data_IF_108465381708
#
_entry.id   IF_108465381708
#
_cell.length_a   1.000
_cell.length_b   1.000
_cell.length_c   1.000
_cell.angle_alpha   90.00
_cell.angle_beta   90.00
_cell.angle_gamma   90.00
#
_symmetry.space_group_name_H-M   'P 1'
#
loop_
_entity.id
_entity.type
_entity.pdbx_description
1 polymer ?
#
# COMPACT_ATOMS: atom_id res chain seq x y z
N UNK A 1 -20.03 -18.16 3.07
CA UNK A 1 -20.35 -18.21 1.65
C UNK A 1 -18.88 -17.72 0.82
N UNK A 2 -17.96 -18.40 1.03
CA UNK A 2 -16.44 -17.91 0.03
C UNK A 2 -16.80 -17.84 -1.20
N UNK A 3 -17.01 -16.84 -2.25
CA UNK A 3 -17.29 -16.61 -3.14
C UNK A 3 -15.63 -16.79 -4.10
N UNK A 4 -14.79 -17.85 -4.59
CA UNK A 4 -13.32 -17.59 -4.86
C UNK A 4 -13.45 -15.99 -5.30
N UNK A 5 -12.11 -16.02 -5.36
CA UNK A 5 -11.67 -14.66 -4.98
C UNK A 5 -11.90 -14.96 -7.09
N UNK A 6 -10.75 -16.01 -7.48
CA UNK A 6 -11.13 -15.89 -8.88
C UNK A 6 -12.42 -15.87 -9.63
N UNK A 7 -13.30 -16.74 -9.02
CA UNK A 7 -14.74 -16.54 -9.88
C UNK A 7 -15.06 -15.26 -9.92
N UNK A 8 -15.25 -14.48 -8.59
CA UNK A 8 -15.47 -12.94 -9.13
C UNK A 8 -14.47 -12.12 -9.51
N UNK A 9 -13.18 -12.45 -9.86
CA UNK A 9 -11.70 -12.02 -10.63
C UNK A 9 -12.90 -12.23 -12.40
N UNK A 10 -13.24 -13.80 -12.54
CA UNK A 10 -13.42 -14.00 -13.88
C UNK A 10 -14.71 -13.55 -14.25
N UNK A 11 -15.66 -13.32 -13.68
CA UNK A 11 -16.66 -12.37 -14.01
C UNK A 11 -17.02 -10.38 -14.66
N UNK A 12 -15.65 -10.53 -13.45
CA UNK A 12 -15.08 -9.04 -14.06
C UNK A 12 -13.70 -8.78 -15.23
N UNK A 13 -13.65 -9.62 -15.65
CA UNK A 13 -12.47 -9.73 -16.83
C UNK A 13 -13.05 -9.88 -17.93
N UNK A 14 -13.06 -8.51 -18.11
CA UNK A 14 -12.53 -8.18 -20.00
C UNK A 14 -10.94 -7.99 -19.88
N UNK A 15 -10.68 -8.99 -20.91
CA UNK A 15 -9.13 -8.78 -20.85
C UNK A 15 -8.31 -8.08 -21.17
N UNK A 16 -9.23 -6.57 -21.16
CA UNK A 16 -8.58 -5.60 -21.29
C UNK A 16 -8.75 -4.23 -20.04
N UNK A 17 -9.01 -4.66 -18.79
CA UNK A 17 -9.19 -4.18 -17.40
C UNK A 17 -8.02 -4.63 -16.70
N UNK A 18 -7.71 -3.73 -16.08
CA UNK A 18 -6.59 -3.28 -14.98
C UNK A 18 -7.20 -4.23 -13.89
N UNK A 19 -6.10 -5.12 -13.40
CA UNK A 19 -6.51 -5.04 -11.42
C UNK A 19 -5.60 -5.11 -11.13
N UNK A 20 -5.54 -3.99 -9.99
CA UNK A 20 -4.98 -4.19 -8.82
C UNK A 20 -5.15 -4.22 -7.23
N UNK A 21 -3.65 -5.22 -6.65
CA UNK A 21 -4.22 -5.60 -5.51
C UNK A 21 -3.54 -4.82 -4.63
N UNK A 22 -4.42 -4.06 -3.51
CA UNK A 22 -4.24 -3.40 -2.50
C UNK A 22 -4.20 -4.16 -0.88
N UNK A 23 -3.42 -3.87 -0.17
CA UNK A 23 -3.55 -4.67 1.37
C UNK A 23 -3.34 -3.15 2.23
N UNK A 24 -4.13 -3.35 2.60
CA UNK A 24 -4.34 -2.53 3.80
C UNK A 24 -4.07 -2.99 5.51
N UNK A 25 -3.13 -3.02 5.92
CA UNK A 25 -3.14 -3.37 7.27
C UNK A 25 -2.87 -2.24 8.60
N UNK A 26 -3.83 -2.73 9.58
CA UNK A 26 -3.82 -2.33 11.22
C UNK A 26 -2.03 -1.99 11.74
N UNK A 27 -2.11 -0.73 12.23
CA UNK A 27 -1.18 -0.27 12.42
C UNK A 27 -1.18 0.18 13.94
N UNK A 28 -0.97 -0.51 15.28
CA UNK A 28 -0.86 -0.43 16.51
C UNK A 28 -0.32 0.45 17.42
N UNK A 29 0.24 1.41 16.49
CA UNK A 29 0.99 2.59 16.72
C UNK A 29 0.41 4.02 16.05
N UNK A 30 -0.98 3.32 15.75
CA UNK A 30 -1.51 4.83 15.09
C UNK A 30 -2.16 5.80 16.46
N UNK A 31 -2.05 7.17 16.21
CA UNK A 31 -1.76 8.03 17.15
C UNK A 31 -3.18 7.71 18.11
N UNK A 32 -4.18 7.45 17.28
CA UNK A 32 -5.81 6.97 17.87
C UNK A 32 -5.99 6.05 19.00
N UNK A 33 -4.92 5.30 18.84
CA UNK A 33 -4.85 4.33 19.95
C UNK A 33 -4.39 4.10 20.29
N UNK A 34 -3.01 4.72 20.47
CA UNK A 34 -2.25 5.32 21.70
C UNK A 34 -3.17 6.25 22.60
N UNK A 35 -3.90 6.74 22.50
CA UNK A 35 -4.70 8.01 22.80
C UNK A 35 -5.71 7.28 24.13
N UNK A 36 -5.96 6.11 23.29
CA UNK A 36 -7.36 5.29 24.09
C UNK A 36 -6.77 4.00 24.82
N UNK A 37 -5.51 4.02 25.45
CA UNK A 37 -4.77 3.39 25.98
C UNK A 37 -5.15 3.59 27.68
N UNK A 38 -5.42 2.95 28.59
CA UNK A 38 -5.51 3.33 29.68
C UNK A 38 -4.56 3.42 30.54
N UNK A 39 -3.63 2.99 30.40
CA UNK A 39 -2.15 2.86 31.10
C UNK A 39 -1.16 3.15 30.43
N UNK A 40 -0.13 3.98 30.78
CA UNK A 40 1.19 4.42 30.47
C UNK A 40 1.93 3.40 29.29
N UNK A 41 2.01 2.01 30.23
CA UNK A 41 2.70 1.08 29.67
C UNK A 41 2.19 -0.09 28.77
N UNK A 42 0.42 0.14 28.70
CA UNK A 42 -0.23 -0.78 28.14
C UNK A 42 -0.08 -1.25 26.35
N UNK A 43 0.24 -2.14 26.15
CA UNK A 43 0.43 -2.55 24.73
C UNK A 43 -0.97 -2.18 23.82
N UNK A 44 -0.92 -1.65 22.97
CA UNK A 44 -1.98 -1.88 21.62
C UNK A 44 -2.66 -3.02 21.40
N UNK A 45 -1.66 -3.88 21.75
CA UNK A 45 -2.75 -4.87 21.36
C UNK A 45 -3.39 -6.30 21.99
N UNK A 46 -3.50 -5.04 23.89
CA UNK A 46 -4.43 -5.48 24.41
C UNK A 46 -5.67 -5.25 24.34
N UNK A 47 -5.31 -4.43 23.62
CA UNK A 47 -6.90 -3.54 23.29
C UNK A 47 -7.43 -3.46 21.76
N UNK A 48 -7.54 -4.95 21.62
CA UNK A 48 -8.10 -4.93 20.00
C UNK A 48 -9.42 -4.85 20.01
N UNK A 49 -10.77 -4.20 20.98
CA UNK A 49 -11.64 -3.11 20.23
C UNK A 49 -11.33 -2.16 20.28
N UNK A 50 -10.12 -1.36 20.41
CA UNK A 50 -9.93 -0.15 19.98
C UNK A 50 -9.31 0.08 18.42
N UNK A 51 -8.05 -1.41 18.54
CA UNK A 51 -7.55 -1.20 17.41
C UNK A 51 -8.52 -1.59 15.94
N UNK A 52 -9.52 -2.58 16.32
CA UNK A 52 -10.38 -3.03 15.33
C UNK A 52 -11.65 -1.55 15.12
N UNK A 53 -11.64 -0.58 15.84
CA UNK A 53 -12.62 0.45 15.63
C UNK A 53 -12.06 1.59 15.25
N UNK A 54 -10.38 1.59 15.64
CA UNK A 54 -9.72 2.59 14.63
C UNK A 54 -9.31 2.16 13.25
N UNK A 55 -9.37 1.01 12.89
CA UNK A 55 -9.27 0.50 11.49
C UNK A 55 -10.08 0.32 10.62
N UNK A 56 -11.44 0.48 11.46
CA UNK A 56 -12.60 -0.22 10.65
C UNK A 56 -13.05 1.84 10.00
N UNK A 57 -12.43 2.66 11.14
CA UNK A 57 -12.56 4.29 10.56
C UNK A 57 -11.93 4.50 9.62
N UNK A 58 -10.56 3.86 9.62
CA UNK A 58 -9.52 4.53 8.14
C UNK A 58 -10.19 3.88 7.19
N UNK A 59 -11.14 2.52 7.41
CA UNK A 59 -10.72 1.93 6.43
C UNK A 59 -12.35 2.37 5.39
N UNK A 60 -13.42 3.39 6.04
CA UNK A 60 -14.48 3.95 5.54
C UNK A 60 -13.68 4.30 4.95
N UNK A 61 -12.36 5.61 5.14
CA UNK A 61 -11.94 6.81 4.72
C UNK A 61 -10.92 6.02 3.53
N UNK A 62 -10.45 4.95 3.76
CA UNK A 62 -9.86 4.34 1.98
C UNK A 62 -10.91 4.28 1.08
N UNK A 63 -12.04 3.60 1.55
CA UNK A 63 -13.32 2.91 0.46
C UNK A 63 -13.77 4.49 -0.12
N UNK A 64 -13.61 5.48 1.10
CA UNK A 64 -14.34 6.76 0.15
C UNK A 64 -13.22 7.26 -0.66
N UNK A 65 -11.62 7.26 -0.61
CA UNK A 65 -11.00 7.62 -1.74
C UNK A 65 -10.90 6.65 -2.65
N UNK A 66 -11.13 5.22 -2.54
CA UNK A 66 -11.18 4.54 -3.77
C UNK A 66 -12.28 4.68 -4.59
N UNK A 67 -13.78 4.74 -4.10
CA UNK A 67 -14.68 4.46 -4.73
C UNK A 67 -15.35 5.93 -4.86
N UNK A 68 -15.19 6.72 -4.61
CA UNK A 68 -16.05 8.38 -4.54
C UNK A 68 -15.08 9.02 -5.19
N UNK A 69 -13.59 8.93 -4.79
CA UNK A 69 -12.57 10.16 -5.38
C UNK A 69 -11.91 9.53 -6.08
N UNK A 70 -11.90 8.15 -6.64
CA UNK A 70 -11.83 7.46 -7.76
C UNK A 70 -10.19 7.48 -8.10
N UNK A 71 -9.15 7.31 -7.12
CA UNK A 71 -7.52 8.04 -7.01
C UNK A 71 -7.46 6.82 -7.97
N UNK A 72 -7.67 5.88 -7.94
CA UNK A 72 -7.21 5.09 -9.41
C UNK A 72 -7.87 4.68 -10.57
N UNK A 73 -8.85 5.75 -10.95
CA UNK A 73 -9.61 5.29 -12.13
C UNK A 73 -11.36 5.04 -11.38
N UNK A 74 -11.84 4.67 -12.13
CA UNK A 74 -13.36 4.45 -11.65
C UNK A 74 -13.43 2.82 -11.65
N UNK A 75 -13.64 2.10 -10.58
CA UNK A 75 -13.64 0.92 -10.17
C UNK A 75 -15.05 0.26 -10.63
N UNK A 76 -15.23 -0.49 -11.35
CA UNK A 76 -15.54 -1.66 -12.61
C UNK A 76 -15.96 -2.53 -11.69
N UNK A 77 -15.37 -2.87 -10.52
CA UNK A 77 -15.63 -3.97 -9.81
C UNK A 77 -14.34 -4.15 -8.95
N UNK A 78 -14.84 -5.18 -7.83
CA UNK A 78 -13.87 -5.30 -6.51
C UNK A 78 -14.19 -6.87 -5.74
N UNK A 79 -12.95 -7.24 -5.62
CA UNK A 79 -12.88 -8.51 -4.51
C UNK A 79 -12.42 -8.20 -2.87
N UNK A 80 -12.78 -8.16 -1.97
CA UNK A 80 -12.14 -8.30 -0.84
C UNK A 80 -12.05 -9.21 0.25
N UNK A 81 -10.98 -9.16 1.35
CA UNK A 81 -10.75 -10.20 1.90
C UNK A 81 -10.73 -10.23 3.83
N UNK A 82 -10.87 -10.03 4.72
CA UNK A 82 -9.81 -9.61 5.87
C UNK A 82 -10.09 -10.61 6.77
N UNK A 83 -8.54 -10.25 6.98
CA UNK A 83 -8.39 -11.22 7.79
C UNK A 83 -7.55 -11.04 8.93
N UNK A 84 -7.09 -11.52 10.37
CA UNK A 84 -6.36 -11.32 11.30
C UNK A 84 -5.08 -11.59 11.32
N UNK A 85 -3.82 -10.30 11.26
CA UNK A 85 -2.72 -11.08 11.28
C UNK A 85 -1.94 -11.72 12.85
N UNK A 86 -1.63 -13.29 12.58
CA UNK A 86 -0.90 -13.43 13.55
C UNK A 86 -0.23 -12.78 14.62
N UNK A 87 0.83 -12.40 14.08
CA UNK A 87 1.68 -11.50 14.81
C UNK A 87 1.01 -10.48 15.43
N UNK A 88 0.22 -9.37 14.88
CA UNK A 88 0.07 -8.44 15.34
C UNK A 88 -1.08 -8.10 15.73
N UNK A 89 -1.96 -9.28 15.49
CA UNK A 89 -3.30 -9.02 16.22
C UNK A 89 -4.35 -8.72 15.83
N UNK A 90 -3.95 -7.47 14.59
CA UNK A 90 -4.48 -6.58 13.65
C UNK A 90 -5.52 -7.05 12.61
N UNK A 91 -6.36 -6.74 12.16
CA UNK A 91 -7.21 -6.82 11.25
C UNK A 91 -6.66 -5.85 9.74
N UNK A 92 -6.43 -7.22 9.14
CA UNK A 92 -5.44 -6.89 7.77
C UNK A 92 -6.79 -6.69 6.12
N UNK A 93 -6.43 -6.21 5.52
CA UNK A 93 -7.25 -6.20 4.10
C UNK A 93 -6.58 -6.49 2.95
N UNK A 94 -6.96 -7.44 2.17
CA UNK A 94 -6.63 -7.71 1.15
C UNK A 94 -7.76 -7.27 0.02
N UNK A 95 -7.31 -6.40 -0.55
CA UNK A 95 -8.67 -5.96 -1.84
C UNK A 95 -8.10 -6.00 -3.13
N UNK A 96 -8.66 -6.50 -3.99
CA UNK A 96 -8.47 -6.64 -5.62
C UNK A 96 -9.60 -5.98 -6.41
N UNK A 97 -9.47 -5.40 -7.27
CA UNK A 97 -9.95 -3.99 -8.14
C UNK A 97 -9.72 -3.95 -9.40
N UNK A 98 -10.46 -3.86 -10.24
CA UNK A 98 -10.55 -3.25 -11.95
C UNK A 98 -10.97 -2.14 -11.97
N UNK A 99 -10.35 -1.01 -12.26
CA UNK A 99 -10.36 0.34 -13.23
C UNK A 99 -10.73 0.33 -14.60
N UNK A 100 -11.52 1.61 -14.77
CA UNK A 100 -11.60 1.59 -15.97
C UNK A 100 -10.51 1.85 -17.04
N UNK A 101 -8.95 2.64 -16.05
CA UNK A 101 -7.53 3.19 -16.39
C UNK A 101 -6.98 1.70 -16.75
N UNK A 102 -6.63 1.75 -18.06
CA UNK A 102 -5.63 0.40 -18.12
C UNK A 102 -4.21 0.56 -17.44
N UNK A 103 -3.06 0.49 -16.56
CA UNK A 103 -2.22 0.29 -16.38
C UNK A 103 -1.14 0.24 -17.49
N UNK A 104 -0.47 0.86 -18.27
CA UNK A 104 0.36 0.45 -19.24
C UNK A 104 1.79 1.02 -18.72
N UNK A 105 2.89 0.89 -19.07
CA UNK A 105 4.28 1.42 -18.93
C UNK A 105 4.21 2.56 -19.08
N UNK A 106 3.28 3.38 -19.93
CA UNK A 106 3.16 4.66 -20.14
C UNK A 106 2.89 5.95 -19.33
N UNK A 107 1.67 4.99 -18.58
CA UNK A 107 0.87 5.45 -17.66
C UNK A 107 0.64 5.44 -16.06
N UNK A 108 1.62 4.16 -15.97
CA UNK A 108 1.47 3.76 -14.57
C UNK A 108 2.22 4.88 -13.61
N UNK A 109 3.12 5.25 -13.88
CA UNK A 109 4.24 6.46 -13.38
C UNK A 109 2.97 7.68 -12.92
N UNK A 110 2.02 7.71 -13.37
CA UNK A 110 0.73 8.91 -13.05
C UNK A 110 -0.12 7.83 -11.80
N UNK A 111 -0.05 7.15 -12.03
CA UNK A 111 -0.43 6.59 -11.32
C UNK A 111 -0.44 5.78 -9.77
N UNK A 112 1.12 5.66 -9.72
CA UNK A 112 2.09 5.10 -8.69
C UNK A 112 3.40 5.35 -8.76
N UNK A 113 3.37 6.30 -7.62
CA UNK A 113 4.78 6.55 -7.70
C UNK A 113 5.98 6.01 -6.68
N UNK A 114 7.01 5.40 -6.91
CA UNK A 114 7.98 4.63 -6.36
C UNK A 114 9.02 5.38 -6.09
N UNK A 115 9.51 6.86 -6.04
CA UNK A 115 10.64 7.52 -6.01
C UNK A 115 10.30 8.97 -5.32
N UNK A 116 11.51 9.23 -4.50
CA UNK A 116 11.35 10.74 -3.82
C UNK A 116 11.03 11.48 -5.16
N UNK A 117 9.73 12.47 -4.79
CA UNK A 117 9.67 13.27 -5.83
C UNK A 117 10.75 14.78 -5.72
N UNK A 118 11.19 15.15 -6.60
CA UNK A 118 12.09 16.36 -6.66
C UNK A 118 11.77 17.17 -5.41
N UNK A 119 12.92 18.02 -4.88
CA UNK A 119 12.32 19.04 -4.18
C UNK A 119 11.79 20.63 -5.00
N UNK A 120 11.11 20.49 -4.13
CA UNK A 120 10.42 21.79 -4.96
C UNK A 120 11.07 23.23 -4.59
N UNK A 121 10.98 24.27 -5.77
CA UNK A 121 12.26 25.60 -5.14
C UNK A 121 12.23 25.84 -4.03
N UNK A 122 13.39 26.23 -4.05
CA UNK A 122 13.52 27.35 -2.50
C UNK A 122 12.64 28.51 -2.48
N UNK A 123 12.04 29.01 -1.40
CA UNK A 123 11.09 29.81 -1.60
C UNK A 123 9.41 29.73 -1.96
N UNK A 124 9.48 28.74 -2.86
CA UNK A 124 7.93 28.20 -2.99
C UNK A 124 6.59 27.81 -1.99
N UNK A 125 5.92 28.67 -1.41
CA UNK A 125 5.00 28.52 -0.66
C UNK A 125 4.07 28.35 -0.83
N UNK A 126 3.78 27.88 -2.71
CA UNK A 126 2.43 26.82 -2.86
C UNK A 126 1.91 25.88 -2.49
N UNK A 127 0.54 25.85 -2.20
CA UNK A 127 0.03 24.82 -1.92
C UNK A 127 0.79 23.38 -2.13
N UNK A 128 1.05 23.32 -3.68
CA UNK A 128 1.76 22.40 -4.31
C UNK A 128 2.62 21.88 -3.36
N UNK A 129 3.79 22.86 -3.49
CA UNK A 129 5.62 22.84 -3.00
C UNK A 129 5.25 21.99 -1.45
N UNK A 130 4.18 22.75 -0.65
CA UNK A 130 4.13 22.62 0.70
C UNK A 130 3.63 20.86 0.49
N UNK A 131 2.88 20.72 -0.22
CA UNK A 131 2.38 19.27 -0.14
C UNK A 131 3.46 18.30 -0.48
N UNK A 132 4.42 18.68 -1.63
CA UNK A 132 5.33 18.07 -1.86
C UNK A 132 6.38 17.78 -1.01
N UNK A 133 6.75 18.86 -0.56
CA UNK A 133 7.71 19.13 1.19
C UNK A 133 7.19 17.92 1.81
N UNK A 134 5.49 17.90 2.09
CA UNK A 134 5.48 17.00 2.95
C UNK A 134 5.26 15.46 2.35
N UNK A 135 5.09 14.95 1.25
CA UNK A 135 5.41 13.85 1.05
C UNK A 135 7.00 13.46 1.14
N UNK A 136 8.12 14.19 0.76
CA UNK A 136 9.18 13.72 0.47
C UNK A 136 9.49 13.57 2.29
N UNK A 137 9.18 13.95 3.56
CA UNK A 137 9.73 14.05 4.74
C UNK A 137 8.50 12.96 5.27
N UNK A 138 7.67 12.00 4.87
CA UNK A 138 7.40 10.94 5.14
C UNK A 138 7.51 9.78 4.11
N UNK A 139 8.25 9.78 2.55
CA UNK A 139 8.44 8.59 2.18
C UNK A 139 9.41 7.83 2.65
N UNK A 140 9.98 8.38 3.50
CA UNK A 140 11.41 7.59 4.20
C UNK A 140 11.14 6.84 5.23
N UNK A 141 9.60 7.35 5.98
CA UNK A 141 9.44 6.85 7.41
C UNK A 141 8.61 5.76 6.78
N UNK A 142 7.94 5.13 5.71
CA UNK A 142 6.94 4.30 5.33
C UNK A 142 7.31 3.17 4.06
N UNK A 143 8.03 4.31 3.13
CA UNK A 143 8.63 3.17 1.77
C UNK A 143 9.86 2.72 2.15
N UNK A 144 10.64 3.69 2.92
CA UNK A 144 12.29 2.45 3.08
C UNK A 144 11.94 1.63 3.86
N UNK A 145 12.80 0.11 3.35
CA UNK A 145 13.22 -0.60 3.66
C UNK A 145 14.26 -0.47 4.99
N UNK A 146 13.73 -1.01 6.29
CA UNK A 146 14.46 -0.87 7.24
C UNK A 146 14.62 -2.38 7.47
N UNK A 147 16.01 -3.21 7.13
CA UNK A 147 16.19 -4.40 7.53
C UNK A 147 16.42 -4.53 9.14
N UNK A 148 15.65 -5.36 9.87
CA UNK A 148 15.79 -6.26 11.42
C UNK A 148 16.38 -6.75 10.61
N UNK A 149 16.76 -7.52 12.17
CA UNK A 149 17.64 -9.27 11.90
C UNK A 149 16.56 -9.99 11.69
N UNK A 150 15.53 -10.12 11.82
CA UNK A 150 14.46 -11.37 10.97
C UNK A 150 14.75 -11.17 9.89
N UNK A 151 15.07 -9.93 9.24
CA UNK A 151 14.96 -9.85 7.49
C UNK A 151 16.12 -10.20 6.99
N UNK A 152 17.35 -10.42 7.79
CA UNK A 152 18.82 -10.75 7.53
C UNK A 152 19.11 -12.53 7.09
N UNK A 153 19.51 -12.54 6.18
CA UNK A 153 20.29 -14.02 6.32
C UNK A 153 21.43 -14.38 6.66
N UNK A 154 21.24 -15.27 7.66
CA UNK A 154 22.66 -15.66 8.37
C UNK A 154 24.25 -14.99 7.56
N UNK A 155 24.96 -15.02 6.19
CA UNK A 155 25.08 -13.80 5.58
C UNK A 155 25.12 -12.42 5.60
N UNK A 156 24.27 -11.42 5.98
CA UNK A 156 23.77 -10.54 6.76
C UNK A 156 23.53 -9.77 5.24
N UNK A 157 22.83 -10.88 4.22
CA UNK A 157 22.22 -9.94 3.30
C UNK A 157 20.19 -10.05 3.35
N UNK A 158 19.95 -9.19 2.90
CA UNK A 158 17.99 -8.93 3.37
C UNK A 158 17.48 -10.16 2.29
N UNK A 159 17.14 -10.97 3.01
CA UNK A 159 16.01 -12.13 3.03
C UNK A 159 15.02 -11.58 1.28
N UNK A 160 14.35 -10.36 1.36
CA UNK A 160 13.52 -9.45 0.51
C UNK A 160 14.58 -9.05 -0.42
N UNK A 161 15.77 -9.14 -0.73
CA UNK A 161 16.51 -8.41 -2.01
C UNK A 161 16.37 -7.46 -1.96
N UNK A 162 16.36 -6.62 -0.61
CA UNK A 162 17.20 -5.16 -0.62
C UNK A 162 18.32 -4.80 -0.45
N UNK A 163 19.38 -3.74 -0.92
CA UNK A 163 18.37 -2.88 -2.18
C UNK A 163 18.14 -3.16 -3.42
N UNK A 164 16.86 -2.90 -3.80
CA UNK A 164 16.58 -3.21 -4.95
C UNK A 164 17.55 -2.67 -6.47
N UNK A 165 17.72 -3.38 -7.21
CA UNK A 165 18.67 -2.87 -8.46
C UNK A 165 17.63 -1.28 -8.85
N UNK A 166 18.70 -0.19 -8.86
CA UNK A 166 17.92 1.10 -9.74
C UNK A 166 17.21 0.88 -11.36
N UNK A 167 16.35 1.07 -11.43
CA UNK A 167 15.47 1.12 -12.74
C UNK A 167 14.95 2.55 -13.33
N UNK A 168 15.21 3.17 -14.57
CA UNK A 168 14.88 4.24 -15.27
C UNK A 168 13.45 4.05 -15.69
N UNK A 169 12.82 3.20 -15.66
CA UNK A 169 11.79 2.59 -16.07
C UNK A 169 11.27 1.81 -15.37
N UNK A 170 9.70 2.01 -15.26
CA UNK A 170 9.11 1.41 -14.87
C UNK A 170 8.67 0.23 -15.44
N UNK A 171 8.85 -1.21 -15.12
CA UNK A 171 8.61 -2.65 -15.49
C UNK A 171 7.30 -3.32 -14.81
N UNK A 172 6.25 -3.83 -16.66
CA UNK A 172 5.11 -3.83 -16.19
C UNK A 172 5.95 -5.79 -16.63
N UNK A 173 5.54 -6.60 -15.60
CA UNK A 173 5.66 -8.14 -15.79
C UNK A 173 4.57 -8.80 -15.47
N UNK A 174 4.24 -9.61 -16.67
CA UNK A 174 2.83 -10.30 -16.36
C UNK A 174 3.54 -11.79 -15.66
N UNK A 175 2.49 -11.72 -14.34
CA UNK A 175 2.85 -13.05 -14.35
C UNK A 175 1.96 -14.13 -14.86
N UNK A 176 2.60 -15.32 -15.25
CA UNK A 176 1.91 -16.57 -15.83
C UNK A 176 0.63 -16.78 -15.41
N UNK A 177 -0.39 -16.59 -16.37
CA UNK A 177 -1.68 -16.38 -16.99
C UNK A 177 -2.48 -15.67 -15.58
N UNK A 178 -1.96 -14.81 -15.25
CA UNK A 178 -2.55 -13.64 -14.65
C UNK A 178 -2.60 -12.12 -15.06
N UNK A 179 -3.36 -11.50 -15.64
CA UNK A 179 -3.01 -10.05 -15.58
C UNK A 179 -2.56 -8.95 -14.48
N UNK A 180 -1.90 -9.51 -13.69
CA UNK A 180 -1.18 -8.80 -12.79
C UNK A 180 0.37 -8.26 -12.67
N UNK A 181 0.21 -6.85 -12.64
CA UNK A 181 1.03 -5.89 -12.96
C UNK A 181 1.60 -6.15 -11.68
N UNK A 182 2.79 -6.73 -11.78
CA UNK A 182 3.70 -6.66 -10.21
C UNK A 182 4.83 -5.24 -10.86
N UNK A 183 4.51 -4.41 -10.44
CA UNK A 183 5.15 -2.94 -10.30
C UNK A 183 6.93 -3.59 -9.23
N UNK A 184 7.84 -3.76 -10.42
CA UNK A 184 9.04 -3.18 -9.57
C UNK A 184 9.25 -2.03 -9.98
N UNK A 185 9.25 -1.57 -8.58
CA UNK A 185 9.15 0.08 -8.42
C UNK A 185 10.94 0.31 -8.14
N UNK A 186 11.14 1.33 -8.45
CA UNK A 186 12.77 2.20 -8.16
C UNK A 186 12.32 2.55 -6.30
N UNK A 187 13.17 1.24 -6.11
CA UNK A 187 13.35 1.54 -4.13
C UNK A 187 14.79 2.16 -4.09
N UNK A 188 15.54 3.31 -3.92
CA UNK A 188 16.80 3.77 -3.84
C UNK A 188 16.59 3.45 -2.58
N UNK A 189 17.67 2.78 -1.87
CA UNK A 189 18.41 2.99 -1.33
C UNK A 189 18.41 2.64 0.68
N UNK A 190 18.27 1.72 1.50
CA UNK A 190 19.27 1.52 2.54
C UNK A 190 19.21 0.39 2.87
N UNK A 191 19.99 -0.67 2.83
CA UNK A 191 19.79 -1.38 4.16
C UNK A 191 21.56 -1.48 4.45
#
# INVERSE_FOLDING_TARGET
MFYDATTLMAKVRKPENSSFMFTFTSNPRWPETKRNLFYKNQKSVDRFDIISRVYEDKLRHLHYLLNKKNIFGKILGYGESREFQKRIGGPHLHRVFCTDIVPTPANISNLIYAHIPPEPPAGDNSGWANFMRKVRELLPLYQFHDCSEHCKTPNGKCKKGFPKPFSNITVCMRIRRQNIIVLLLKMAEKC
#
